data_IF_777710357223
#
_entry.id   IF_777710357223
#
_cell.length_a   1.000
_cell.length_b   1.000
_cell.length_c   1.000
_cell.angle_alpha   90.00
_cell.angle_beta   90.00
_cell.angle_gamma   90.00
#
_symmetry.space_group_name_H-M   'P 1'
#
loop_
_entity.id
_entity.type
_entity.pdbx_description
1 polymer ?
#
# COMPACT_ATOMS: atom_id res chain seq x y z
N UNK A 1 5.90 15.07 -12.40
CA UNK A 1 5.05 15.48 -11.82
C UNK A 1 3.65 15.40 -11.20
N UNK A 2 3.08 14.87 -12.29
CA UNK A 2 1.58 14.66 -11.97
C UNK A 2 1.48 12.89 -11.69
N UNK A 3 2.40 12.02 -12.30
CA UNK A 3 2.47 10.52 -12.13
C UNK A 3 2.57 10.18 -10.23
N UNK A 4 3.79 11.28 -9.92
CA UNK A 4 4.14 10.90 -8.85
C UNK A 4 3.45 11.51 -7.77
N UNK A 5 2.34 12.85 -8.10
CA UNK A 5 1.52 13.49 -7.06
C UNK A 5 0.30 12.21 -6.90
N UNK A 6 -0.04 11.43 -8.01
CA UNK A 6 -1.12 10.97 -8.15
C UNK A 6 -0.98 9.66 -7.19
N UNK A 7 0.80 8.63 -7.69
CA UNK A 7 0.95 7.50 -6.03
C UNK A 7 0.50 8.19 -5.15
N UNK A 8 1.24 8.83 -4.54
CA UNK A 8 1.00 9.74 -3.38
C UNK A 8 -0.16 9.80 -3.02
N UNK A 9 -1.19 10.63 -3.40
CA UNK A 9 -2.62 10.69 -3.14
C UNK A 9 -2.91 8.94 -2.93
N UNK A 10 -2.53 8.27 -4.36
CA UNK A 10 -3.50 6.89 -3.87
C UNK A 10 -2.83 6.25 -2.34
N UNK A 11 -1.37 5.99 -2.28
CA UNK A 11 -0.93 5.09 -1.23
C UNK A 11 -1.40 6.20 0.51
N UNK A 12 -1.81 7.57 0.00
CA UNK A 12 -2.07 8.12 1.72
C UNK A 12 -3.67 7.38 1.90
N UNK A 13 -4.45 7.80 0.69
CA UNK A 13 -5.98 7.54 0.98
C UNK A 13 -5.75 6.02 1.22
N UNK A 14 -5.32 4.99 0.71
CA UNK A 14 -5.77 3.67 0.82
C UNK A 14 -4.49 3.42 2.12
N UNK A 15 -3.64 4.01 2.50
CA UNK A 15 -3.32 3.66 3.46
C UNK A 15 -4.44 4.06 4.95
N UNK A 16 -5.01 5.52 4.71
CA UNK A 16 -5.92 5.92 5.41
C UNK A 16 -7.55 4.66 5.73
N UNK A 17 -7.68 4.54 4.48
CA UNK A 17 -9.16 3.65 4.20
C UNK A 17 -8.06 1.97 4.76
N UNK A 18 -7.66 1.67 4.69
CA UNK A 18 -7.10 0.09 5.06
C UNK A 18 -6.80 0.07 6.73
N UNK A 19 -6.14 1.61 7.28
CA UNK A 19 -6.31 1.82 8.32
C UNK A 19 -7.73 1.96 9.48
N UNK A 20 -8.57 2.48 9.16
CA UNK A 20 -10.03 2.61 9.54
C UNK A 20 -10.74 1.08 9.53
N UNK A 21 -10.58 0.68 7.94
CA UNK A 21 -11.88 -0.95 7.79
C UNK A 21 -10.71 -2.09 8.58
N UNK A 22 -9.51 -2.08 8.55
CA UNK A 22 -8.60 -3.35 8.96
C UNK A 22 -7.53 -3.06 10.60
N UNK A 23 -7.35 -1.94 10.57
CA UNK A 23 -6.34 -1.42 11.73
C UNK A 23 -6.64 -1.10 12.96
N UNK A 24 -8.32 -0.58 12.99
CA UNK A 24 -8.74 0.14 14.70
C UNK A 24 -8.63 -0.93 15.55
N UNK A 25 -8.47 -2.42 15.00
CA UNK A 25 -8.62 -3.05 16.37
C UNK A 25 -7.72 -4.30 16.15
N UNK A 26 -6.36 -4.23 15.77
CA UNK A 26 -5.94 -5.08 15.41
C UNK A 26 -4.54 -5.04 16.69
N UNK A 27 -5.05 -6.78 17.17
CA UNK A 27 -4.46 -7.45 17.95
C UNK A 27 -3.19 -7.28 18.19
N UNK A 28 -2.42 -6.97 19.41
CA UNK A 28 -1.17 -6.95 19.72
C UNK A 28 -0.57 -8.31 19.47
N UNK A 29 -0.84 -8.97 18.60
CA UNK A 29 -0.06 -10.64 18.41
C UNK A 29 0.58 -10.28 16.83
N UNK A 30 1.40 -10.54 16.75
CA UNK A 30 2.10 -10.93 15.13
C UNK A 30 1.84 -11.28 14.23
N UNK A 31 0.62 -12.53 14.30
CA UNK A 31 -0.02 -13.08 13.04
C UNK A 31 -0.93 -11.83 12.67
N UNK A 32 -1.61 -10.74 13.59
CA UNK A 32 -2.83 -10.03 12.97
C UNK A 32 -2.18 -8.72 12.59
N UNK A 33 -1.02 -8.32 12.97
CA UNK A 33 -0.30 -7.28 12.39
C UNK A 33 0.22 -7.71 11.23
N UNK A 34 0.68 -9.31 10.80
CA UNK A 34 1.13 -9.54 9.65
C UNK A 34 0.18 -9.52 8.50
N UNK A 35 -1.36 -10.53 9.42
CA UNK A 35 -2.46 -9.63 8.41
C UNK A 35 -3.40 -8.66 7.63
N UNK A 36 -2.81 -7.82 8.35
CA UNK A 36 -3.22 -6.24 8.48
C UNK A 36 -2.08 -6.41 7.66
N UNK A 37 -1.19 -6.29 7.52
CA UNK A 37 0.12 -5.29 6.56
C UNK A 37 -0.51 -6.42 5.44
N UNK A 38 -0.15 -7.41 4.90
CA UNK A 38 -0.78 -8.42 3.82
C UNK A 38 -2.02 -8.29 3.16
N UNK A 39 -3.08 -7.94 4.29
CA UNK A 39 -4.38 -7.27 3.23
C UNK A 39 -4.05 -5.97 3.07
N UNK A 40 -3.13 -4.95 3.52
CA UNK A 40 -3.34 -3.71 3.51
C UNK A 40 -2.41 -3.12 1.92
N UNK A 41 -1.02 -4.38 1.76
CA UNK A 41 -0.61 -4.55 0.44
C UNK A 41 -1.16 -4.92 -0.57
N UNK A 42 -2.29 -6.06 -0.77
CA UNK A 42 -2.86 -6.41 -1.58
C UNK A 42 -4.10 -5.78 -1.63
N UNK A 43 -4.59 -3.90 -1.02
CA UNK A 43 -5.10 -3.37 -1.74
C UNK A 43 -4.26 -2.24 -2.34
N UNK A 44 -3.25 -2.00 -1.68
CA UNK A 44 -1.96 -0.60 -2.26
C UNK A 44 -1.58 -1.15 -3.57
N UNK A 45 -1.30 -2.27 -4.10
CA UNK A 45 -0.69 -3.35 -5.24
C UNK A 45 -1.25 -2.94 -6.21
N UNK A 46 -2.51 -3.33 -6.30
CA UNK A 46 -3.47 -3.08 -7.40
C UNK A 46 -3.53 -1.93 -7.63
N UNK A 47 -3.97 -0.99 -6.95
CA UNK A 47 -4.24 0.00 -6.92
C UNK A 47 -2.97 1.60 -7.13
N UNK A 48 -2.12 0.96 -6.65
CA UNK A 48 -0.66 1.58 -7.76
C UNK A 48 -0.70 1.20 -9.26
N UNK A 49 -0.62 -0.04 -9.08
CA UNK A 49 -0.45 -1.01 -10.38
C UNK A 49 -1.56 -0.38 -11.64
N UNK A 50 -2.75 -0.36 -11.32
CA UNK A 50 -3.81 0.62 -12.58
C UNK A 50 -3.65 2.20 -12.42
N UNK A 51 -2.95 2.76 -11.65
CA UNK A 51 -1.89 4.19 -11.83
C UNK A 51 -0.75 4.23 -12.80
N UNK A 52 -0.09 3.43 -12.55
CA UNK A 52 1.11 3.32 -13.18
C UNK A 52 0.86 2.89 -14.90
N UNK A 53 -0.36 1.98 -14.86
CA UNK A 53 -0.66 1.32 -16.15
C UNK A 53 -1.15 2.94 -17.02
N UNK A 54 -1.71 3.27 -16.17
CA UNK A 54 -2.67 4.70 -16.86
C UNK A 54 -2.05 5.45 -17.21
N UNK A 55 -0.68 5.57 -16.43
CA UNK A 55 0.02 7.22 -16.89
C UNK A 55 1.12 6.37 -18.02
N UNK A 56 1.41 5.29 -17.99
CA UNK A 56 2.28 4.84 -18.71
C UNK A 56 2.24 3.20 -19.36
N UNK A 57 2.20 2.98 -20.45
CA UNK A 57 1.77 1.46 -20.87
C UNK A 57 3.00 0.79 -20.63
N UNK A 58 4.03 1.45 -20.49
CA UNK A 58 5.75 0.95 -20.73
C UNK A 58 5.40 0.10 -18.83
N UNK A 59 5.26 0.90 -18.13
CA UNK A 59 5.47 0.81 -16.70
C UNK A 59 4.34 -0.44 -16.40
N UNK A 60 3.36 -1.41 -17.40
CA UNK A 60 2.11 -2.26 -16.80
C UNK A 60 3.29 -3.41 -17.33
N UNK A 61 4.60 -3.23 -17.50
CA UNK A 61 5.07 -4.61 -17.41
C UNK A 61 5.28 -5.25 -15.78
N UNK A 62 6.44 -6.68 -15.87
CA UNK A 62 6.57 -7.19 -14.83
C UNK A 62 7.03 -6.37 -13.81
N UNK A 63 7.90 -5.57 -14.20
CA UNK A 63 8.60 -4.95 -13.54
C UNK A 63 8.16 -3.47 -13.08
N UNK A 64 7.11 -3.05 -13.44
CA UNK A 64 6.18 -2.07 -12.93
C UNK A 64 4.82 -2.43 -11.78
N UNK A 65 4.70 -3.76 -12.06
CA UNK A 65 3.88 -4.78 -10.97
C UNK A 65 4.93 -5.06 -10.09
N UNK A 66 5.87 -5.45 -9.86
CA UNK A 66 6.99 -5.79 -8.92
C UNK A 66 7.24 -4.50 -7.99
N UNK A 67 7.23 -3.26 -8.96
CA UNK A 67 7.61 -1.91 -8.30
C UNK A 67 6.27 -1.42 -7.44
N UNK A 68 4.80 -1.50 -8.19
CA UNK A 68 4.23 -1.29 -7.15
C UNK A 68 3.81 -2.26 -5.97
N UNK A 69 4.09 -3.62 -5.78
CA UNK A 69 4.20 -4.34 -4.86
C UNK A 69 5.22 -4.23 -3.67
N UNK A 70 6.21 -3.45 -3.96
CA UNK A 70 7.51 -3.27 -3.35
C UNK A 70 6.72 -2.34 -2.41
N UNK A 71 6.59 -0.97 -3.33
CA UNK A 71 6.11 0.07 -2.61
C UNK A 71 4.99 -0.23 -1.62
N UNK A 72 3.70 -0.68 -2.35
CA UNK A 72 3.02 -0.87 -1.52
C UNK A 72 3.19 -1.75 0.06
N UNK A 73 4.26 -2.64 -0.55
CA UNK A 73 4.73 -3.48 0.99
C UNK A 73 5.02 -2.75 1.98
N UNK A 74 6.56 -1.33 1.67
CA UNK A 74 6.95 -1.00 2.44
C UNK A 74 6.18 0.24 2.89
N UNK A 75 5.13 0.76 2.29
CA UNK A 75 4.48 1.68 2.87
C UNK A 75 3.68 1.49 3.97
N UNK A 76 3.01 -0.09 3.61
CA UNK A 76 1.87 -0.26 4.88
C UNK A 76 2.60 -1.08 5.64
N UNK A 77 4.10 -1.20 5.47
CA UNK A 77 4.83 -1.83 6.44
C UNK A 77 5.55 -0.52 7.76
N UNK A 78 5.71 0.51 7.42
CA UNK A 78 5.85 1.59 7.38
C UNK A 78 5.03 2.05 8.75
N UNK A 79 4.23 2.27 7.88
CA UNK A 79 2.92 2.19 8.66
C UNK A 79 2.10 1.21 10.05
N UNK A 80 2.61 0.23 9.64
CA UNK A 80 2.67 -0.84 11.03
C UNK A 80 3.46 -0.62 11.98
N UNK A 81 4.34 -0.09 11.39
CA UNK A 81 5.42 0.11 12.47
C UNK A 81 5.67 1.08 13.36
N UNK A 82 5.00 2.35 12.57
CA UNK A 82 4.17 3.55 13.67
C UNK A 82 3.23 3.82 13.97
N UNK A 83 2.43 2.91 14.04
CA UNK A 83 1.25 2.30 14.91
C UNK A 83 1.54 1.34 16.06
N UNK A 84 2.68 0.66 15.48
CA UNK A 84 3.61 0.23 16.80
C UNK A 84 4.07 0.63 17.91
N UNK A 85 4.46 2.07 17.48
CA UNK A 85 5.21 2.85 18.17
C UNK A 85 4.07 4.05 18.96
N UNK A 86 3.24 4.01 18.21
CA UNK A 86 1.63 5.09 19.18
C UNK A 86 1.00 3.85 20.38
#
# INVERSE_FOLDING_TARGET
MIMEIGAVAIALVVLLITFLLFGRDVENSFKAKFLYWLKSTMKMAPSLSAWFAYNDQVAFGLMGTVVSIGLAAVLTLGRSYLLAML
#
